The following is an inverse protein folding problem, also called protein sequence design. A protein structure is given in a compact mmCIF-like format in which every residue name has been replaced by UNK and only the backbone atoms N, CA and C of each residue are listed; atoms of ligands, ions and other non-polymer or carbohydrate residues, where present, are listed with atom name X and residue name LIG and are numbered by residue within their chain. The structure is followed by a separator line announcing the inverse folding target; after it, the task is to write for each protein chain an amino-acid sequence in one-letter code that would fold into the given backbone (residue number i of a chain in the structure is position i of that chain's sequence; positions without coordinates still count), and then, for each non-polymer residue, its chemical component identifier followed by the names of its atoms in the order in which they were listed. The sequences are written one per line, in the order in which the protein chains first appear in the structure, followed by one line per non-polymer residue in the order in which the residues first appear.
data_IF_806296652949
#
_entry.id   IF_806296652949
#
_cell.length_a   1.000
_cell.length_b   1.000
_cell.length_c   1.000
_cell.angle_alpha   90.00
_cell.angle_beta   90.00
_cell.angle_gamma   90.00
#
_symmetry.space_group_name_H-M   'P 1'
#
loop_
_entity.id
_entity.type
_entity.pdbx_description
1 polymer ?
#
# COMPACT_ATOMS: atom_id res chain seq x y z
N UNK A 1 -38.46 14.56 56.13
CA UNK A 1 -38.81 14.68 54.51
C UNK A 1 -37.19 14.89 54.09
N UNK A 2 -35.93 14.28 53.51
CA UNK A 2 -35.12 14.91 53.01
C UNK A 2 -35.29 14.79 51.00
N UNK A 3 -35.36 15.35 50.68
CA UNK A 3 -35.24 15.92 49.58
C UNK A 3 -34.22 15.84 48.55
N UNK A 4 -33.86 14.90 47.84
CA UNK A 4 -32.98 14.96 47.18
C UNK A 4 -32.97 15.44 45.82
N UNK A 5 -31.92 16.65 45.68
CA UNK A 5 -31.84 17.66 44.04
C UNK A 5 -30.74 17.03 43.95
N UNK A 6 -31.00 16.50 42.43
CA UNK A 6 -30.22 15.76 41.41
C UNK A 6 -30.22 16.95 40.41
N UNK A 7 -28.89 17.47 40.55
CA UNK A 7 -28.44 18.61 39.55
C UNK A 7 -27.61 17.35 39.00
N UNK A 8 -28.94 17.81 37.24
CA UNK A 8 -27.90 17.24 36.30
C UNK A 8 -27.20 18.29 35.61
N UNK A 9 -25.86 18.10 35.25
CA UNK A 9 -24.89 18.96 34.82
C UNK A 9 -25.38 18.54 32.93
N UNK A 10 -25.67 19.35 32.49
CA UNK A 10 -25.88 18.96 31.20
C UNK A 10 -24.33 19.71 30.41
N UNK A 11 -23.47 18.72 29.99
CA UNK A 11 -22.35 18.98 29.42
C UNK A 11 -22.48 19.42 28.20
N UNK A 12 -22.59 20.60 27.35
CA UNK A 12 -22.49 20.68 25.91
C UNK A 12 -21.57 19.81 25.80
N UNK A 13 -22.27 18.63 24.80
CA UNK A 13 -21.94 18.05 23.28
C UNK A 13 -21.50 19.01 22.33
N UNK A 14 -19.89 19.95 22.78
CA UNK A 14 -19.41 20.54 21.58
C UNK A 14 -19.13 19.41 20.14
N UNK A 15 -20.26 19.33 19.72
CA UNK A 15 -20.36 18.96 18.29
C UNK A 15 -18.82 19.52 17.52
N UNK A 16 -17.72 18.39 17.08
CA UNK A 16 -16.93 18.36 16.70
C UNK A 16 -17.65 18.45 15.36
N UNK A 17 -17.93 19.61 14.30
CA UNK A 17 -18.37 19.46 12.88
C UNK A 17 -16.63 19.39 12.47
N UNK A 18 -16.81 18.17 11.85
CA UNK A 18 -15.76 17.95 10.95
C UNK A 18 -15.62 19.14 10.08
N UNK A 19 -14.51 19.66 10.32
CA UNK A 19 -13.53 20.71 8.93
C UNK A 19 -14.59 19.71 7.49
N UNK A 20 -14.96 20.84 6.59
CA UNK A 20 -15.55 20.57 5.49
C UNK A 20 -13.98 19.64 4.39
N UNK A 21 -14.33 18.66 4.12
CA UNK A 21 -13.22 17.88 3.20
C UNK A 21 -12.91 18.47 1.80
N UNK A 22 -11.63 19.07 1.67
CA UNK A 22 -11.58 20.01 0.12
C UNK A 22 -10.32 19.84 -0.30
N UNK A 23 -10.72 18.35 -0.94
CA UNK A 23 -8.99 17.67 -1.52
C UNK A 23 -8.49 18.13 -2.64
N UNK A 24 -7.18 18.45 -2.63
CA UNK A 24 -6.52 18.97 -3.87
C UNK A 24 -6.18 17.84 -4.43
N UNK A 25 -6.40 17.26 -5.90
CA UNK A 25 -5.51 16.58 -6.59
C UNK A 25 -3.93 17.35 -6.61
N UNK A 26 -3.10 16.38 -6.38
CA UNK A 26 -1.56 16.71 -6.65
C UNK A 26 -1.48 16.26 -7.58
N UNK A 27 -1.13 14.32 -7.82
CA UNK A 27 -0.82 14.06 -9.18
C UNK A 27 -1.91 13.35 -9.97
N UNK A 28 -1.70 13.08 -10.95
CA UNK A 28 -3.15 12.24 -12.48
C UNK A 28 -2.74 11.03 -11.81
N UNK A 29 -4.23 10.17 -11.85
CA UNK A 29 -3.84 8.65 -11.98
C UNK A 29 -2.32 8.03 -12.79
N UNK A 30 -1.58 7.31 -12.55
CA UNK A 30 -0.82 6.36 -13.41
C UNK A 30 -1.62 5.51 -13.67
N UNK A 31 -1.10 5.15 -14.99
CA UNK A 31 -1.56 3.93 -15.84
C UNK A 31 -0.76 2.49 -14.70
N UNK A 32 -1.90 1.87 -14.66
CA UNK A 32 -1.52 -0.10 -14.28
C UNK A 32 -0.15 -0.08 -14.68
N UNK A 33 0.61 -0.40 -13.98
CA UNK A 33 1.11 -2.06 -14.30
C UNK A 33 0.76 -3.41 -14.19
N UNK A 34 0.84 -4.03 -15.80
CA UNK A 34 -0.23 -5.57 -15.65
C UNK A 34 0.76 -6.44 -15.99
N UNK A 35 1.51 -5.61 -17.54
CA UNK A 35 2.67 -6.33 -17.88
C UNK A 35 4.50 -6.21 -17.65
N UNK A 36 4.54 -6.26 -16.39
CA UNK A 36 6.05 -6.07 -15.95
C UNK A 36 6.70 -7.05 -16.53
N UNK A 37 8.19 -6.82 -17.39
CA UNK A 37 9.58 -7.43 -17.57
C UNK A 37 9.69 -8.69 -16.48
N UNK A 38 9.30 -9.99 -16.59
CA UNK A 38 10.35 -10.65 -15.74
C UNK A 38 11.90 -11.78 -16.47
N UNK A 39 13.04 -11.67 -15.86
CA UNK A 39 14.03 -12.22 -15.63
C UNK A 39 14.13 -13.27 -15.02
N UNK A 40 14.94 -14.37 -15.85
CA UNK A 40 14.77 -15.46 -14.64
C UNK A 40 16.58 -15.12 -13.66
N UNK A 41 16.56 -15.75 -12.50
CA UNK A 41 17.65 -15.07 -11.71
C UNK A 41 18.85 -15.23 -12.32
N UNK A 42 19.24 -16.31 -12.76
CA UNK A 42 20.47 -16.54 -13.54
C UNK A 42 21.06 -14.79 -13.83
N UNK A 43 20.24 -14.27 -14.77
CA UNK A 43 19.88 -13.43 -15.78
C UNK A 43 19.92 -12.00 -15.23
N UNK A 44 19.75 -11.87 -13.76
CA UNK A 44 19.40 -10.71 -12.76
C UNK A 44 20.28 -9.88 -12.83
N UNK A 45 21.12 -9.91 -12.26
CA UNK A 45 22.69 -9.63 -12.34
C UNK A 45 22.67 -7.48 -13.04
N UNK A 46 22.43 -7.66 -14.34
CA UNK A 46 22.68 -6.48 -14.73
C UNK A 46 21.49 -5.08 -14.10
N UNK A 47 20.65 -5.96 -13.39
CA UNK A 47 19.05 -5.16 -12.81
C UNK A 47 19.25 -5.19 -11.42
N UNK A 48 19.77 -6.36 -10.92
CA UNK A 48 19.69 -5.85 -9.09
C UNK A 48 20.92 -6.53 -8.60
N UNK A 49 21.38 -5.83 -7.76
CA UNK A 49 22.78 -6.33 -6.94
C UNK A 49 22.89 -6.92 -6.61
N UNK A 50 23.85 -7.57 -5.79
CA UNK A 50 24.08 -9.03 -5.17
C UNK A 50 23.41 -8.53 -3.73
N UNK A 51 23.76 -7.45 -3.29
CA UNK A 51 23.42 -6.90 -1.95
C UNK A 51 21.83 -6.43 -1.53
N UNK A 52 21.47 -6.38 -2.76
CA UNK A 52 19.76 -5.65 -2.68
C UNK A 52 18.56 -6.67 -1.93
N UNK A 53 17.46 -5.38 -1.62
CA UNK A 53 16.76 -6.68 -0.71
C UNK A 53 15.55 -6.41 -1.85
N UNK A 54 14.83 -7.81 -1.64
CA UNK A 54 14.12 -7.92 -2.99
C UNK A 54 12.54 -9.02 -1.85
N UNK A 55 11.22 -8.21 -2.55
CA UNK A 55 10.12 -8.79 -1.26
C UNK A 55 10.33 -10.46 -2.52
N UNK A 56 10.11 -11.52 -1.59
CA UNK A 56 9.98 -12.71 -2.54
C UNK A 56 8.46 -13.33 -2.10
N UNK A 57 7.95 -13.83 -3.19
CA UNK A 57 6.32 -14.30 -3.43
C UNK A 57 6.52 -15.72 -3.77
N UNK A 58 6.13 -16.79 -2.48
CA UNK A 58 5.81 -18.09 -3.27
C UNK A 58 4.35 -18.32 -3.48
N UNK A 59 3.94 -19.01 -4.47
CA UNK A 59 2.63 -19.63 -4.18
C UNK A 59 2.26 -20.73 -5.28
N UNK A 60 2.00 -22.17 -4.41
CA UNK A 60 2.67 -22.84 -4.71
C UNK A 60 3.63 -23.61 -5.53
N UNK A 61 3.99 -23.78 -6.38
CA UNK A 61 5.16 -23.99 -6.99
C UNK A 61 6.32 -22.98 -7.90
N UNK A 62 5.40 -21.55 -8.04
CA UNK A 62 5.75 -20.48 -8.19
C UNK A 62 6.45 -19.50 -7.72
N UNK A 63 7.05 -18.85 -7.98
CA UNK A 63 7.92 -17.83 -6.92
C UNK A 63 8.54 -16.65 -7.95
N UNK A 64 8.37 -15.87 -7.37
CA UNK A 64 9.35 -14.32 -7.61
C UNK A 64 9.57 -13.65 -7.45
N UNK A 65 10.84 -12.69 -7.48
CA UNK A 65 11.32 -11.46 -7.05
C UNK A 65 10.94 -10.40 -7.15
N UNK A 66 10.42 -9.45 -6.28
CA UNK A 66 10.52 -7.78 -6.99
C UNK A 66 12.05 -6.61 -5.81
N UNK A 67 12.52 -6.53 -6.77
CA UNK A 67 13.67 -5.89 -5.88
C UNK A 67 13.14 -4.09 -5.55
N UNK A 68 13.20 -4.12 -4.28
CA UNK A 68 12.73 -2.79 -3.66
C UNK A 68 12.82 -1.07 -4.04
N UNK A 69 14.32 -1.38 -4.77
CA UNK A 69 14.90 -0.50 -5.43
C UNK A 69 13.91 0.33 -6.77
N UNK A 70 13.12 -1.04 -6.99
CA UNK A 70 12.37 -0.65 -8.53
C UNK A 70 10.93 -0.36 -8.19
N UNK A 71 10.51 -1.20 -7.05
CA UNK A 71 8.95 -0.50 -6.54
C UNK A 71 9.14 0.93 -6.00
N UNK A 72 10.35 1.35 -5.76
CA UNK A 72 10.87 2.66 -5.31
C UNK A 72 11.06 3.85 -6.13
N UNK A 73 11.36 3.69 -7.22
CA UNK A 73 12.39 4.36 -7.48
C UNK A 73 11.54 4.20 -9.48
N UNK A 74 11.89 5.06 -10.62
CA UNK A 74 11.40 6.15 -10.36
C UNK A 74 10.00 6.80 -10.20
N UNK A 75 9.12 5.99 -10.06
CA UNK A 75 7.50 6.60 -9.28
C UNK A 75 6.88 5.62 -9.41
N UNK A 76 6.84 4.34 -8.72
CA UNK A 76 5.91 3.62 -9.14
C UNK A 76 5.91 2.15 -7.78
N UNK A 77 4.90 2.34 -6.52
CA UNK A 77 4.98 1.62 -5.99
C UNK A 77 3.99 0.35 -6.10
N UNK A 78 3.79 -0.05 -7.05
CA UNK A 78 2.58 -0.64 -7.31
C UNK A 78 2.65 -1.65 -9.01
N UNK A 79 2.85 -3.25 -8.45
CA UNK A 79 2.82 -4.02 -9.51
C UNK A 79 1.91 -4.97 -9.18
N UNK A 80 0.64 -4.64 -10.36
CA UNK A 80 -0.20 -6.05 -10.46
C UNK A 80 0.17 -7.27 -11.34
N UNK A 81 0.23 -8.45 -10.87
CA UNK A 81 0.72 -9.59 -11.42
C UNK A 81 -0.08 -10.99 -11.49
N UNK A 82 0.61 -11.71 -11.69
CA UNK A 82 -0.32 -13.05 -11.74
C UNK A 82 0.89 -14.10 -11.73
N UNK A 83 0.78 -14.75 -10.43
CA UNK A 83 1.79 -15.56 -10.02
C UNK A 83 1.03 -16.92 -9.68
N UNK A 84 1.34 -18.19 -10.10
CA UNK A 84 0.84 -19.32 -9.80
C UNK A 84 -0.62 -19.55 -9.99
N UNK A 85 -1.03 -18.99 -10.86
CA UNK A 85 -2.53 -18.51 -11.09
C UNK A 85 -3.36 -17.53 -10.41
N UNK A 86 -2.75 -17.35 -9.29
CA UNK A 86 -3.22 -15.98 -8.46
C UNK A 86 -3.23 -14.43 -9.30
N UNK A 87 -4.18 -13.67 -8.53
CA UNK A 87 -3.69 -12.15 -9.19
C UNK A 87 -3.54 -11.47 -7.74
N UNK A 88 -1.76 -10.99 -8.03
CA UNK A 88 -1.53 -10.23 -6.61
C UNK A 88 -0.95 -8.75 -7.09
N UNK A 89 -0.67 -7.99 -5.96
CA UNK A 89 -0.41 -6.53 -6.57
C UNK A 89 0.80 -6.63 -5.56
N UNK A 90 2.07 -6.80 -5.70
CA UNK A 90 3.81 -6.19 -5.33
C UNK A 90 3.71 -4.80 -5.13
N UNK A 91 3.74 -4.48 -3.39
CA UNK A 91 4.10 -2.95 -2.84
C UNK A 91 4.81 -3.27 -1.96
N UNK A 92 6.05 -2.32 -1.71
CA UNK A 92 6.70 -2.20 -0.03
C UNK A 92 6.41 -1.26 0.36
#
# INVERSE_FOLDING_TARGET
MHKFLLISLMIPSMLHADPEFKPRQVVKPFKAIVDAPHVDAGAAKPFVKDNELVLGVSIGQASRAYPINMLTNPTREIINDKLGGKYIAATW
#
